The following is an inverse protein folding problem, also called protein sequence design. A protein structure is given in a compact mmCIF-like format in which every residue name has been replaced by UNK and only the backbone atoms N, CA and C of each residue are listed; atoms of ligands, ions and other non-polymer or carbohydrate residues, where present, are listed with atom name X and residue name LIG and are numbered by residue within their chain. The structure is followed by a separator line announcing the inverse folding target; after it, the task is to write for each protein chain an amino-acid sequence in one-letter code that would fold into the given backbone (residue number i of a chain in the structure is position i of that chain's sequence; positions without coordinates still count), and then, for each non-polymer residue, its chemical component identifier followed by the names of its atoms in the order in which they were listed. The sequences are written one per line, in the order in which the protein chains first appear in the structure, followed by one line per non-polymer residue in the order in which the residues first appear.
data_IF_149305641029
#
_entry.id   IF_149305641029
#
_cell.length_a   1.000
_cell.length_b   1.000
_cell.length_c   1.000
_cell.angle_alpha   90.00
_cell.angle_beta   90.00
_cell.angle_gamma   90.00
#
_symmetry.space_group_name_H-M   'P 1'
#
loop_
_entity.id
_entity.type
_entity.pdbx_description
1 polymer ?
#
# COMPACT_ATOMS: atom_id res chain seq x y z
N UNK A 1 -3.73 0.57 14.94
CA UNK A 1 -4.49 2.08 14.92
C UNK A 1 -5.74 1.23 14.21
N UNK A 2 -6.92 2.53 14.06
CA UNK A 2 -8.08 2.06 13.19
C UNK A 2 -8.28 3.48 12.42
N UNK A 3 -8.40 3.38 11.19
CA UNK A 3 -9.01 4.58 10.43
C UNK A 3 -10.39 4.86 10.31
N UNK A 4 -10.75 5.99 9.37
CA UNK A 4 -11.74 6.50 9.82
C UNK A 4 -12.82 6.04 8.62
N UNK A 5 -12.29 4.82 7.88
CA UNK A 5 -13.44 4.33 6.44
C UNK A 5 -13.42 2.84 7.39
N UNK A 6 -12.76 2.66 8.79
CA UNK A 6 -12.81 1.00 8.95
C UNK A 6 -11.46 0.19 8.80
N UNK A 7 -10.88 0.68 8.29
CA UNK A 7 -9.71 0.26 8.06
C UNK A 7 -8.53 0.23 9.10
N UNK A 8 -7.74 -1.03 9.23
CA UNK A 8 -6.53 -1.24 10.45
C UNK A 8 -5.39 -1.29 9.64
N UNK A 9 -4.55 -0.73 10.64
CA UNK A 9 -2.90 -0.41 10.26
C UNK A 9 -2.45 -0.64 11.96
N UNK A 10 -1.37 -1.22 12.04
CA UNK A 10 -0.85 -2.61 13.09
C UNK A 10 0.93 -1.66 12.37
N UNK A 11 1.29 -0.49 13.20
CA UNK A 11 2.65 -0.13 13.20
C UNK A 11 3.98 -1.58 13.68
N UNK A 12 4.89 -2.11 13.19
CA UNK A 12 5.83 -2.16 13.76
C UNK A 12 7.14 -1.48 14.35
N UNK A 13 8.49 -1.58 15.16
CA UNK A 13 9.07 -0.58 15.44
C UNK A 13 9.65 0.09 14.16
N UNK A 14 10.00 1.61 14.91
CA UNK A 14 10.64 2.31 13.27
C UNK A 14 9.88 2.83 12.87
N UNK A 15 8.45 2.08 12.83
CA UNK A 15 8.09 2.46 10.94
C UNK A 15 7.44 4.05 11.55
N UNK A 16 7.40 4.81 10.15
CA UNK A 16 7.05 5.99 9.82
C UNK A 16 6.17 6.18 8.89
N UNK A 17 4.66 6.35 9.09
CA UNK A 17 3.29 6.45 8.36
C UNK A 17 2.98 8.10 7.72
N UNK A 18 2.31 8.52 6.84
CA UNK A 18 1.64 9.80 6.99
C UNK A 18 0.45 9.31 6.59
N UNK A 19 -0.69 9.92 7.06
CA UNK A 19 -2.17 9.82 6.80
C UNK A 19 -2.79 10.92 6.57
N UNK A 20 -3.77 11.31 5.16
CA UNK A 20 -4.03 12.35 5.32
C UNK A 20 -5.88 12.71 6.07
N UNK A 21 -5.79 13.77 7.05
CA UNK A 21 -7.32 13.55 7.29
C UNK A 21 -8.13 14.09 6.57
N UNK A 22 -7.98 14.66 5.25
CA UNK A 22 -8.70 15.06 3.90
C UNK A 22 -9.21 14.12 3.29
N UNK A 23 -8.35 13.08 3.27
CA UNK A 23 -8.39 11.31 2.41
C UNK A 23 -8.28 10.69 3.76
N UNK A 24 -9.35 9.98 4.21
CA UNK A 24 -9.28 9.14 5.23
C UNK A 24 -8.74 7.46 4.57
N UNK A 25 -9.06 7.61 3.09
CA UNK A 25 -8.43 6.36 2.27
C UNK A 25 -7.26 6.24 1.68
N UNK A 26 -6.20 6.86 2.51
CA UNK A 26 -4.71 7.19 1.80
C UNK A 26 -3.63 6.98 3.01
N UNK A 27 -2.89 6.11 2.73
CA UNK A 27 -1.80 6.62 3.41
C UNK A 27 -0.21 6.35 2.65
N UNK A 28 0.34 6.70 3.37
CA UNK A 28 2.00 6.77 2.66
C UNK A 28 2.84 6.11 3.57
N UNK A 29 3.57 4.86 3.47
CA UNK A 29 4.87 4.24 4.50
C UNK A 29 6.16 5.02 4.50
N UNK A 30 6.73 5.62 4.76
CA UNK A 30 7.89 6.51 4.61
C UNK A 30 9.47 5.68 4.80
N UNK A 31 8.84 4.91 5.90
CA UNK A 31 10.13 3.90 6.06
C UNK A 31 9.10 2.93 7.43
N UNK A 32 9.88 1.44 7.81
CA UNK A 32 9.54 0.77 8.45
C UNK A 32 8.63 -0.47 7.96
N UNK A 33 8.10 -1.06 8.88
CA UNK A 33 6.89 -1.82 8.41
C UNK A 33 5.55 -1.84 9.34
N UNK A 34 4.71 -2.41 8.49
CA UNK A 34 3.26 -1.85 8.23
C UNK A 34 2.17 -3.23 8.18
N UNK A 35 1.10 -3.63 9.16
CA UNK A 35 0.56 -4.62 8.61
C UNK A 35 -1.14 -3.52 8.19
N UNK A 36 -1.45 -3.79 7.12
CA UNK A 36 -2.34 -3.05 6.89
C UNK A 36 -3.85 -4.14 6.33
N UNK A 37 -5.09 -4.05 7.01
CA UNK A 37 -5.98 -4.63 7.12
C UNK A 37 -7.05 -3.78 6.51
N UNK A 38 -7.45 -3.44 5.32
CA UNK A 38 -8.10 -2.73 4.40
C UNK A 38 -9.75 -3.11 4.70
N UNK A 39 -10.62 -2.66 4.68
CA UNK A 39 -12.28 -2.92 4.53
C UNK A 39 -12.02 -2.44 2.52
N UNK A 40 -12.71 -3.45 2.15
CA UNK A 40 -12.87 -2.99 0.81
C UNK A 40 -14.05 -2.02 0.25
N UNK A 41 -14.34 -1.80 -0.49
CA UNK A 41 -14.70 -0.43 -1.05
C UNK A 41 -14.75 -0.19 -2.48
N UNK A 42 -15.17 -0.80 -3.69
CA UNK A 42 -15.43 -0.51 -4.97
C UNK A 42 -15.31 1.27 -5.76
N UNK A 43 -16.05 1.78 -4.72
CA UNK A 43 -16.54 3.21 -5.16
C UNK A 43 -15.38 3.86 -4.64
N UNK A 44 -15.25 3.67 -3.63
CA UNK A 44 -13.89 4.88 -2.70
C UNK A 44 -12.43 3.35 -2.69
N UNK A 45 -11.49 3.24 -3.64
CA UNK A 45 -10.38 2.70 -3.00
C UNK A 45 -9.37 3.37 -2.24
N UNK A 46 -8.97 2.69 -1.12
CA UNK A 46 -7.66 2.49 -0.56
C UNK A 46 -6.45 2.79 -1.15
N UNK A 47 -5.49 3.86 -1.67
CA UNK A 47 -4.54 3.75 -1.44
C UNK A 47 -2.99 3.90 -0.78
N UNK A 48 -2.05 3.15 -0.74
CA UNK A 48 -1.10 2.84 -0.30
C UNK A 48 0.60 3.71 -0.79
N UNK A 49 1.17 4.40 -0.38
CA UNK A 49 2.22 4.99 -1.26
C UNK A 49 3.54 4.12 -0.21
N UNK A 50 4.26 3.92 -0.67
CA UNK A 50 5.55 3.09 -0.31
C UNK A 50 6.60 3.50 -1.41
N UNK A 51 7.01 4.63 -0.91
CA UNK A 51 7.96 5.16 -2.02
C UNK A 51 7.04 5.67 -3.39
N UNK A 52 7.83 4.94 -4.26
CA UNK A 52 7.43 4.68 -5.71
C UNK A 52 6.50 3.76 -6.17
N UNK A 53 6.33 2.76 -4.78
CA UNK A 53 4.78 2.14 -5.24
C UNK A 53 3.90 2.81 -4.65
N UNK A 54 3.08 2.56 -5.60
CA UNK A 54 1.52 2.77 -5.16
C UNK A 54 0.60 1.61 -5.10
N UNK A 55 0.27 0.78 -4.02
CA UNK A 55 -1.14 -0.08 -3.72
C UNK A 55 -1.87 0.56 -4.06
N UNK A 56 -3.19 -0.05 -4.93
CA UNK A 56 -4.38 1.06 -4.68
C UNK A 56 -5.32 -0.77 -4.80
N UNK A 57 -6.68 -0.55 -4.01
CA UNK A 57 -7.84 -1.58 -3.61
C UNK A 57 -6.97 -2.67 -3.85
N UNK A 58 -7.07 -3.25 -2.18
CA UNK A 58 -6.28 -4.78 -1.72
C UNK A 58 -7.32 -4.80 -0.55
N UNK A 59 -8.58 -5.51 -0.93
CA UNK A 59 -9.74 -6.17 -0.17
C UNK A 59 -9.23 -7.06 0.97
N UNK A 60 -8.52 -7.15 1.40
CA UNK A 60 -7.50 -8.03 2.07
C UNK A 60 -6.54 -7.58 3.53
N UNK A 61 -5.63 -8.29 4.00
CA UNK A 61 -4.36 -8.06 4.94
C UNK A 61 -3.28 -8.37 4.14
N UNK A 62 -2.43 -6.94 4.23
CA UNK A 62 -1.37 -7.29 3.76
C UNK A 62 0.02 -6.41 4.70
N UNK A 63 1.08 -6.98 4.70
CA UNK A 63 2.34 -6.54 5.30
C UNK A 63 3.64 -6.04 4.23
N UNK A 64 3.57 -4.49 4.98
CA UNK A 64 4.55 -3.64 3.74
C UNK A 64 5.55 -3.44 4.18
N UNK A 65 6.82 -3.79 4.34
CA UNK A 65 8.17 -3.31 4.86
C UNK A 65 8.68 -2.79 3.63
N UNK A 66 9.41 -1.43 4.03
CA UNK A 66 9.80 -0.19 3.39
C UNK A 66 11.12 -0.01 4.01
N UNK A 67 12.44 -0.39 3.58
CA UNK A 67 13.71 0.20 4.25
C UNK A 67 14.34 1.16 3.04
N UNK A 68 15.72 1.39 3.06
CA UNK A 68 15.73 2.48 2.29
C UNK A 68 16.32 2.06 0.46
N UNK A 69 16.85 1.10 0.64
CA UNK A 69 16.93 0.25 -0.80
C UNK A 69 16.23 -0.93 -1.10
N UNK A 70 15.07 -1.22 -0.11
CA UNK A 70 13.63 -2.20 -0.28
C UNK A 70 12.74 -2.21 -0.03
N UNK A 71 11.72 -2.29 -1.03
CA UNK A 71 10.04 -2.63 -0.52
C UNK A 71 9.70 -3.68 -0.67
N UNK A 72 9.15 -4.56 0.19
CA UNK A 72 8.70 -5.56 0.06
C UNK A 72 7.10 -5.47 0.39
N UNK A 73 6.36 -6.54 -0.35
CA UNK A 73 4.97 -6.65 -0.26
C UNK A 73 4.59 -7.96 0.24
N UNK A 74 4.01 -8.48 0.95
CA UNK A 74 3.12 -9.74 1.11
C UNK A 74 1.93 -9.45 1.47
N UNK A 75 1.28 -10.72 0.82
CA UNK A 75 -0.34 -10.28 0.40
C UNK A 75 -0.82 -11.68 1.81
N UNK A 76 -1.39 -11.58 2.87
CA UNK A 76 -1.81 -13.07 3.95
C UNK A 76 -2.79 -13.64 2.93
N UNK A 77 -3.67 -12.47 2.79
CA UNK A 77 -5.11 -13.73 2.02
C UNK A 77 -5.96 -12.52 1.02
N UNK A 78 -6.46 -13.05 0.03
CA UNK A 78 -7.20 -11.89 -1.33
C UNK A 78 -6.53 -11.38 -2.04
N UNK A 79 -7.68 -10.95 -3.07
CA UNK A 79 -7.17 -10.00 -4.52
C UNK A 79 -6.36 -8.79 -4.01
N UNK A 80 -5.04 -8.42 -4.54
CA UNK A 80 -4.22 -7.65 -5.11
C UNK A 80 -4.59 -7.22 -6.15
N UNK A 81 -5.26 -5.65 -6.96
CA UNK A 81 -5.88 -5.43 -7.52
C UNK A 81 -4.61 -4.72 -8.88
N UNK A 82 -3.99 -4.14 -7.93
CA UNK A 82 -2.64 -3.26 -8.73
C UNK A 82 -1.16 -3.15 -8.19
N UNK A 83 -0.41 -3.41 -8.29
CA UNK A 83 1.17 -2.69 -7.85
C UNK A 83 1.71 -1.74 -9.14
N UNK A 84 1.68 -0.92 -9.22
CA UNK A 84 2.45 -0.10 -10.06
C UNK A 84 4.01 0.01 -9.05
N UNK A 85 4.84 -0.36 -9.73
CA UNK A 85 6.47 0.29 -9.59
C UNK A 85 6.42 1.85 -10.20
N UNK A 86 6.85 2.49 -8.98
CA UNK A 86 6.83 4.17 -10.09
C UNK A 86 8.41 4.10 -11.24
N UNK A 87 9.07 3.16 -11.45
CA UNK A 87 10.50 2.62 -12.47
C UNK A 87 9.93 1.85 -13.32
N UNK A 88 8.57 1.12 -13.38
CA UNK A 88 8.15 -0.08 -14.27
C UNK A 88 7.02 0.91 -15.33
N UNK A 89 8.01 1.65 -16.27
CA UNK A 89 7.46 2.30 -18.05
C UNK A 89 9.21 1.56 -18.47
N UNK A 90 8.67 0.38 -18.28
CA UNK A 90 9.62 -0.68 -19.31
C UNK A 90 9.15 -1.55 -20.65
N UNK A 91 7.79 -1.47 -20.73
CA UNK A 91 7.03 -1.86 -21.49
C UNK A 91 7.57 -1.45 -23.09
N UNK A 92 8.85 -2.39 -23.65
CA UNK A 92 8.62 -2.28 -25.10
C UNK A 92 7.79 -3.37 -25.68
N UNK A 93 7.08 -3.28 -26.97
CA UNK A 93 6.52 -4.20 -27.21
C UNK A 93 7.49 -4.59 -28.33
N UNK A 94 7.41 -6.38 -27.75
CA UNK A 94 8.39 -7.23 -28.91
C UNK A 94 7.24 -7.33 -30.10
N UNK A 95 7.06 -6.24 -31.19
CA UNK A 95 7.07 -6.38 -32.57
C UNK A 95 8.27 -5.64 -33.23
N UNK A 96 8.77 -6.73 -34.27
CA UNK A 96 10.05 -6.30 -35.06
C UNK A 96 10.57 -7.47 -35.18
#
# INVERSE_FOLDING_TARGET
MTLADGSRVDLNGGTRIALDRGNPRFARLERGEALFTIVHDEARPFEVHAGDAVLRDLGTVFDVVREPDRLRVAVAEGRCSTIRPASACGWTPAWG
#
